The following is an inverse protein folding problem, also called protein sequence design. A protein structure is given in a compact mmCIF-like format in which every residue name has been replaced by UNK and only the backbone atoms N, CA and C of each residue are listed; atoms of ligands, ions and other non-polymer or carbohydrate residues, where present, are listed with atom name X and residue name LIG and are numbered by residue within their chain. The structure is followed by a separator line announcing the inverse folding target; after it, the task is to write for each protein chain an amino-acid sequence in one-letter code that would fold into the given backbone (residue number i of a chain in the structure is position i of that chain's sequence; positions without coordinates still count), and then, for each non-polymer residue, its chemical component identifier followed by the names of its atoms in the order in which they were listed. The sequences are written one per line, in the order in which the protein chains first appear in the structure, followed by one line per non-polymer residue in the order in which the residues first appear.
data_IF_213616967747
#
_entry.id   IF_213616967747
#
_cell.length_a   1.000
_cell.length_b   1.000
_cell.length_c   1.000
_cell.angle_alpha   90.00
_cell.angle_beta   90.00
_cell.angle_gamma   90.00
#
_symmetry.space_group_name_H-M   'P 1'
#
loop_
_entity.id
_entity.type
_entity.pdbx_description
1 polymer ?
#
# COMPACT_ATOMS: atom_id res chain seq x y z
N UNK A 1 -6.84 12.72 0.24
CA UNK A 1 -8.18 11.70 0.52
C UNK A 1 -8.12 10.03 0.26
N UNK A 2 -7.17 9.99 -0.71
CA UNK A 2 -6.75 8.24 -0.63
C UNK A 2 -5.82 8.17 0.65
N UNK A 3 -5.10 8.81 0.98
CA UNK A 3 -4.66 8.53 2.26
C UNK A 3 -5.30 8.04 3.45
N UNK A 4 -6.28 8.62 3.59
CA UNK A 4 -7.39 8.94 5.19
C UNK A 4 -7.68 7.03 4.97
N UNK A 5 -8.00 6.66 3.73
CA UNK A 5 -8.56 5.40 3.84
C UNK A 5 -7.79 4.31 4.08
N UNK A 6 -6.29 4.72 3.69
CA UNK A 6 -5.25 4.09 4.07
C UNK A 6 -4.89 3.55 5.68
N UNK A 7 -5.05 4.78 6.09
CA UNK A 7 -4.89 5.02 7.39
C UNK A 7 -6.03 4.42 8.35
N UNK A 8 -6.95 4.68 8.00
CA UNK A 8 -7.87 4.33 8.72
C UNK A 8 -9.01 2.97 8.84
N UNK A 9 -8.38 2.52 7.44
CA UNK A 9 -9.13 1.08 6.87
C UNK A 9 -8.63 0.16 7.69
N UNK A 10 -7.49 -0.35 8.27
CA UNK A 10 -7.11 -1.22 9.40
C UNK A 10 -7.56 -0.78 10.72
N UNK A 11 -7.78 0.63 11.33
CA UNK A 11 -7.99 0.66 12.86
C UNK A 11 -9.25 0.30 12.75
N UNK A 12 -10.63 0.99 11.80
CA UNK A 12 -11.98 0.00 11.49
C UNK A 12 -11.95 -0.81 11.42
N UNK A 13 -11.38 -1.41 10.36
CA UNK A 13 -11.58 -3.44 10.22
C UNK A 13 -11.21 -4.07 11.63
N UNK A 14 -10.10 -3.64 12.09
CA UNK A 14 -9.50 -4.17 13.85
C UNK A 14 -11.06 -3.85 14.88
N UNK A 15 -11.68 -2.82 14.89
CA UNK A 15 -12.33 -2.42 15.46
C UNK A 15 -13.89 -3.38 15.05
N UNK A 16 -14.19 -3.49 13.82
CA UNK A 16 -15.02 -4.19 13.52
C UNK A 16 -15.42 -5.60 13.98
N UNK A 17 -13.74 -6.48 14.05
CA UNK A 17 -13.63 -7.68 14.37
C UNK A 17 -13.46 -7.94 15.77
N UNK A 18 -12.92 -7.05 16.24
CA UNK A 18 -13.23 -6.96 18.02
C UNK A 18 -14.58 -6.98 18.35
N UNK A 19 -15.29 -6.18 17.78
CA UNK A 19 -17.05 -5.97 18.18
C UNK A 19 -18.13 -7.22 17.63
N UNK A 20 -17.81 -8.05 16.35
CA UNK A 20 -18.81 -8.85 15.96
C UNK A 20 -17.83 -9.39 15.24
N UNK A 21 -16.36 -10.23 15.07
CA UNK A 21 -15.91 -10.93 14.56
C UNK A 21 -15.62 -10.86 13.07
N UNK A 22 -15.11 -11.57 11.92
CA UNK A 22 -15.27 -11.54 10.70
C UNK A 22 -16.26 -11.10 10.24
N UNK A 23 -17.84 -11.74 9.98
CA UNK A 23 -19.28 -11.82 9.96
C UNK A 23 -19.39 -10.09 9.86
N UNK A 24 -18.90 -9.59 11.00
CA UNK A 24 -19.57 -7.80 11.03
C UNK A 24 -18.67 -7.16 9.78
N UNK A 25 -17.60 -7.31 9.65
CA UNK A 25 -16.06 -6.80 8.89
C UNK A 25 -16.75 -7.36 7.31
N UNK A 26 -17.24 -8.58 7.40
CA UNK A 26 -17.82 -8.52 5.57
C UNK A 26 -18.82 -8.13 5.47
N UNK A 27 -20.29 -8.53 6.37
CA UNK A 27 -20.91 -7.74 6.50
C UNK A 27 -21.40 -5.92 5.94
N UNK A 28 -20.27 -5.56 6.87
CA UNK A 28 -20.09 -3.52 6.49
C UNK A 28 -19.74 -3.58 5.51
N UNK A 29 -18.53 -4.09 4.93
CA UNK A 29 -17.83 -4.14 3.56
C UNK A 29 -18.83 -4.56 2.14
N UNK A 30 -19.55 -5.39 2.33
CA UNK A 30 -21.00 -5.71 1.07
C UNK A 30 -21.78 -4.20 0.91
N UNK A 31 -22.49 -4.17 2.16
CA UNK A 31 -23.05 -2.75 2.31
C UNK A 31 -22.04 -2.18 1.51
N UNK A 32 -21.18 -1.33 1.79
CA UNK A 32 -20.35 -0.62 1.07
C UNK A 32 -20.48 -0.80 -0.32
N UNK A 33 -20.04 -2.07 -0.81
CA UNK A 33 -19.73 -1.92 -2.13
C UNK A 33 -21.12 -2.06 -2.74
N UNK A 34 -22.27 -2.50 -2.33
CA UNK A 34 -23.80 -2.46 -2.71
C UNK A 34 -23.76 -0.87 -3.09
N UNK A 35 -23.66 -0.40 -1.92
CA UNK A 35 -23.90 1.54 -2.04
C UNK A 35 -23.01 1.82 -3.31
N UNK A 36 -22.00 1.85 -3.17
CA UNK A 36 -20.88 2.85 -4.16
C UNK A 36 -21.16 2.00 -5.96
N UNK A 37 -21.62 0.63 -5.78
CA UNK A 37 -22.10 0.39 -7.06
C UNK A 37 -23.47 0.35 -7.49
N UNK A 38 -24.18 0.91 -6.69
CA UNK A 38 -25.67 1.96 -6.88
C UNK A 38 -25.30 3.26 -7.37
N UNK A 39 -24.13 3.93 -6.38
CA UNK A 39 -23.97 5.18 -6.77
C UNK A 39 -23.31 5.24 -8.15
N UNK A 40 -22.52 4.47 -8.53
CA UNK A 40 -21.98 4.21 -9.86
C UNK A 40 -22.48 4.49 -10.92
N UNK A 41 -23.56 3.29 -10.84
CA UNK A 41 -24.75 3.09 -11.65
C UNK A 41 -25.37 4.42 -12.38
N UNK A 42 -25.25 5.24 -11.21
CA UNK A 42 -26.36 6.44 -11.33
C UNK A 42 -25.93 7.70 -11.32
N UNK A 43 -24.38 7.77 -11.00
CA UNK A 43 -23.32 8.75 -11.35
C UNK A 43 -22.83 8.94 -12.41
N UNK A 44 -21.62 7.76 -13.20
CA UNK A 44 -20.76 7.78 -13.81
C UNK A 44 -21.41 7.84 -15.48
N UNK A 45 -21.19 8.77 -15.77
CA UNK A 45 -21.64 8.90 -17.32
C UNK A 45 -20.85 7.72 -18.37
N UNK A 46 -21.27 7.19 -19.07
CA UNK A 46 -20.93 6.52 -19.97
C UNK A 46 -20.24 7.16 -20.92
N UNK A 47 -18.08 6.80 -21.39
CA UNK A 47 -18.05 7.85 -22.22
C UNK A 47 -17.83 6.98 -23.04
N UNK A 48 -17.49 7.20 -24.50
CA UNK A 48 -17.35 6.33 -25.24
C UNK A 48 -15.90 6.07 -25.52
N UNK A 49 -15.38 4.70 -26.06
CA UNK A 49 -13.98 4.34 -26.06
C UNK A 49 -13.01 5.07 -27.33
N UNK A 50 -11.84 5.14 -26.40
CA UNK A 50 -11.10 6.15 -27.57
C UNK A 50 -10.69 5.05 -28.95
N UNK A 51 -10.42 5.69 -30.04
CA UNK A 51 -9.80 4.98 -30.95
C UNK A 51 -8.99 4.00 -30.84
N UNK A 52 -8.90 2.34 -30.84
CA UNK A 52 -7.38 1.65 -30.66
C UNK A 52 -6.57 1.42 -31.68
N UNK A 53 -5.46 1.83 -31.25
CA UNK A 53 -4.21 1.57 -31.90
C UNK A 53 -3.45 0.37 -32.00
N UNK A 54 -3.35 -0.62 -33.20
CA UNK A 54 -2.92 -1.62 -32.86
C UNK A 54 -1.48 -1.99 -33.00
N UNK A 55 -1.55 -2.78 -31.59
CA UNK A 55 -0.02 -2.61 -31.13
C UNK A 55 0.28 -4.67 -31.43
N UNK A 56 1.43 -4.44 -31.45
CA UNK A 56 1.84 -6.33 -31.77
C UNK A 56 1.91 -6.55 -29.93
N UNK A 57 2.30 -7.84 -30.05
CA UNK A 57 2.74 -9.02 -28.91
C UNK A 57 4.11 -8.34 -29.09
N UNK A 58 5.20 -8.47 -30.00
CA UNK A 58 6.53 -8.49 -30.09
C UNK A 58 6.38 -6.78 -30.08
N UNK A 59 6.11 -5.63 -30.22
CA UNK A 59 6.05 -3.98 -29.92
C UNK A 59 6.17 -4.29 -28.28
N UNK A 60 5.00 -4.85 -27.59
CA UNK A 60 4.87 -4.74 -26.09
C UNK A 60 6.32 -5.51 -25.53
N UNK A 61 6.94 -6.69 -26.30
CA UNK A 61 7.96 -7.15 -25.31
C UNK A 61 9.11 -6.10 -25.72
N UNK A 62 9.25 -5.67 -27.02
CA UNK A 62 10.13 -4.83 -27.09
C UNK A 62 10.52 -3.55 -26.28
N UNK A 63 8.77 -2.42 -25.99
CA UNK A 63 9.08 -1.77 -24.67
C UNK A 63 9.09 -2.44 -22.92
N UNK A 64 8.40 -3.55 -22.84
CA UNK A 64 8.78 -4.06 -21.97
C UNK A 64 10.29 -4.74 -21.62
N UNK A 65 11.16 -4.53 -22.65
CA UNK A 65 12.31 -5.00 -22.52
C UNK A 65 13.59 -3.50 -22.38
N UNK A 66 12.64 -2.21 -22.11
CA UNK A 66 13.70 -1.46 -22.39
C UNK A 66 14.03 -0.70 -20.96
N UNK A 67 15.25 -0.75 -20.61
CA UNK A 67 16.02 -0.32 -19.17
C UNK A 67 15.14 1.08 -18.64
N UNK A 68 14.65 1.92 -20.19
CA UNK A 68 13.80 2.76 -19.86
C UNK A 68 12.39 2.77 -18.80
N UNK A 69 11.95 1.31 -18.88
CA UNK A 69 10.50 0.87 -18.63
C UNK A 69 10.98 -0.23 -17.49
N UNK A 70 12.15 -1.31 -17.85
CA UNK A 70 12.40 -1.68 -16.23
C UNK A 70 13.30 -1.54 -15.60
N UNK A 71 13.68 -0.18 -15.16
CA UNK A 71 14.30 0.33 -13.97
C UNK A 71 13.23 0.79 -12.84
N UNK A 72 12.40 1.71 -13.30
CA UNK A 72 11.13 2.78 -12.61
C UNK A 72 10.45 1.47 -12.31
N UNK A 73 9.98 0.32 -13.23
CA UNK A 73 8.80 -0.29 -13.12
C UNK A 73 9.73 -1.16 -12.36
N UNK A 74 10.00 -1.80 -11.77
CA UNK A 74 11.37 -2.70 -10.69
C UNK A 74 11.48 -2.05 -9.45
N UNK A 75 11.50 -0.44 -9.71
CA UNK A 75 11.88 -0.22 -8.24
C UNK A 75 10.25 -0.58 -7.48
N UNK A 76 9.57 0.53 -8.62
CA UNK A 76 7.74 0.36 -8.02
C UNK A 76 7.42 -1.31 -7.72
N UNK A 77 7.85 -2.18 -8.45
CA UNK A 77 7.11 -3.14 -7.80
C UNK A 77 7.89 -3.74 -6.80
N UNK A 78 9.01 -3.88 -6.07
CA UNK A 78 9.96 -4.07 -5.10
C UNK A 78 9.58 -3.23 -4.20
N UNK A 79 8.92 -1.78 -4.26
CA UNK A 79 7.93 -0.68 -3.23
C UNK A 79 7.03 -1.40 -2.96
N UNK A 80 6.47 -1.94 -3.95
CA UNK A 80 4.74 -2.60 -3.65
C UNK A 80 4.46 -3.59 -3.15
N UNK A 81 6.06 -4.51 -3.15
CA UNK A 81 5.97 -5.86 -2.13
C UNK A 81 6.67 -5.56 -1.10
N UNK A 82 7.27 -4.80 -0.41
CA UNK A 82 7.84 -4.75 0.79
C UNK A 82 6.45 -3.97 1.30
N UNK A 83 5.14 -3.05 0.68
CA UNK A 83 4.49 -2.35 1.23
C UNK A 83 3.01 -3.97 1.22
N UNK A 84 3.24 -4.46 0.17
CA UNK A 84 2.19 -5.79 0.43
C UNK A 84 2.54 -6.62 1.46
N UNK A 85 3.81 -6.92 1.72
CA UNK A 85 4.23 -7.80 3.07
C UNK A 85 4.13 -7.08 4.15
N UNK A 86 4.22 -5.95 3.90
CA UNK A 86 3.97 -4.92 5.67
C UNK A 86 2.87 -5.37 5.94
N UNK A 87 1.70 -4.87 5.01
CA UNK A 87 0.12 -4.95 5.27
C UNK A 87 -0.25 -6.35 5.38
N UNK A 88 0.26 -7.07 4.65
CA UNK A 88 -0.36 -8.86 4.79
C UNK A 88 0.10 -9.52 6.09
N UNK A 89 1.21 -9.21 6.64
CA UNK A 89 2.37 -10.15 7.45
C UNK A 89 2.28 -9.25 8.58
N UNK A 90 2.13 -8.19 8.97
CA UNK A 90 3.09 -7.52 10.13
C UNK A 90 1.32 -7.79 11.23
N UNK A 91 -0.08 -8.00 10.82
CA UNK A 91 -0.94 -8.19 11.86
C UNK A 91 -1.12 -10.06 12.20
N UNK A 92 -0.35 -10.75 11.39
CA UNK A 92 -0.14 -12.07 11.43
C UNK A 92 1.13 -12.00 12.80
N UNK A 93 1.95 -11.28 12.16
CA UNK A 93 3.54 -11.52 13.04
C UNK A 93 2.44 -10.98 14.89
N UNK A 94 2.47 -9.94 14.66
CA UNK A 94 1.75 -9.18 16.11
C UNK A 94 0.70 -10.37 16.81
N UNK A 95 0.00 -10.96 16.14
CA UNK A 95 -1.64 -12.21 16.36
C UNK A 95 -0.36 -13.13 16.89
N UNK A 96 0.76 -13.41 16.42
CA UNK A 96 1.63 -14.65 16.95
C UNK A 96 2.38 -14.33 18.36
N UNK A 97 2.65 -12.91 18.44
CA UNK A 97 2.90 -12.30 19.63
C UNK A 97 2.03 -12.10 20.38
N UNK A 98 0.77 -12.37 20.78
CA UNK A 98 -0.30 -12.30 21.81
C UNK A 98 -1.16 -10.91 21.74
N UNK A 99 -0.57 -9.96 20.03
CA UNK A 99 -1.26 -8.99 20.15
C UNK A 99 -2.87 -8.92 19.64
N UNK A 100 -3.93 -8.42 20.34
CA UNK A 100 -5.34 -8.04 19.70
C UNK A 100 -5.53 -7.32 18.16
N UNK A 101 -6.57 -8.27 17.61
CA UNK A 101 -6.99 -6.84 16.09
C UNK A 101 -7.02 -5.77 15.95
N UNK A 102 -7.20 -4.85 17.02
CA UNK A 102 -6.89 -3.36 17.35
C UNK A 102 -5.14 -3.05 16.79
N UNK A 103 -4.89 -3.51 17.69
CA UNK A 103 -3.56 -3.40 18.10
C UNK A 103 -2.77 -4.17 16.81
N UNK A 104 -2.89 -5.13 16.26
CA UNK A 104 -2.60 -5.03 14.81
C UNK A 104 -2.88 -4.32 13.68
N UNK A 105 -4.47 -3.96 13.77
CA UNK A 105 -4.55 -3.11 12.89
C UNK A 105 -3.92 -1.56 13.20
N UNK A 106 -3.41 -0.94 14.47
CA UNK A 106 -3.01 0.22 14.38
C UNK A 106 -1.23 0.12 13.88
N UNK A 107 -0.79 -1.52 14.08
CA UNK A 107 0.47 -1.59 13.14
C UNK A 107 0.35 -0.78 12.06
N UNK A 108 -0.40 -1.44 11.01
CA UNK A 108 -0.76 -1.55 9.78
C UNK A 108 -0.91 0.07 9.15
N UNK A 109 -1.94 0.35 10.61
CA UNK A 109 -2.54 2.04 10.57
C UNK A 109 -1.34 2.65 10.66
N UNK A 110 -0.22 3.18 10.91
CA UNK A 110 1.18 3.24 11.63
C UNK A 110 1.71 3.49 10.17
N UNK A 111 1.74 1.77 9.73
CA UNK A 111 2.76 2.25 8.49
C UNK A 111 2.12 2.68 6.94
N UNK A 112 0.64 2.79 7.28
CA UNK A 112 0.02 3.77 6.09
C UNK A 112 0.14 5.26 6.18
N UNK A 113 -0.20 5.37 7.78
CA UNK A 113 0.27 6.96 7.97
C UNK A 113 1.75 7.27 7.45
N UNK A 114 2.79 6.61 7.88
CA UNK A 114 4.16 7.08 7.50
C UNK A 114 4.37 7.18 5.98
N UNK A 115 3.69 6.07 5.39
CA UNK A 115 3.51 5.89 3.55
C UNK A 115 2.84 7.88 3.49
N UNK A 116 1.75 8.30 4.06
CA UNK A 116 0.88 9.20 3.52
C UNK A 116 1.49 10.58 3.75
N UNK A 117 2.44 10.57 5.37
CA UNK A 117 3.49 11.91 5.45
C UNK A 117 4.54 11.80 4.21
N UNK A 118 5.04 10.84 4.24
CA UNK A 118 6.87 10.33 3.21
C UNK A 118 6.53 10.88 2.27
N UNK A 119 5.08 10.48 1.56
CA UNK A 119 5.01 10.54 -0.27
C UNK A 119 5.06 12.03 -0.82
N UNK A 120 4.57 12.66 0.09
CA UNK A 120 4.17 13.94 -0.50
C UNK A 120 5.28 14.86 -0.12
N UNK A 121 6.20 14.75 0.70
CA UNK A 121 7.58 15.31 1.35
C UNK A 121 8.66 14.48 0.33
N UNK A 122 8.95 13.62 -0.13
CA UNK A 122 9.61 13.01 -1.12
C UNK A 122 9.37 13.56 -2.52
N UNK A 123 7.95 13.67 -2.90
CA UNK A 123 7.72 14.22 -3.96
C UNK A 123 7.88 15.84 -4.14
N UNK A 124 7.77 16.54 -3.11
CA UNK A 124 8.31 18.08 -3.25
C UNK A 124 9.68 18.20 -2.95
N UNK A 125 10.19 16.88 -2.42
CA UNK A 125 12.06 16.93 -2.20
C UNK A 125 12.13 17.14 -3.65
N UNK A 126 11.41 16.22 -4.89
CA UNK A 126 12.30 15.64 -5.87
C UNK A 126 12.06 16.85 -7.02
N UNK A 127 11.14 17.72 -6.89
CA UNK A 127 9.96 18.38 -7.94
C UNK A 127 11.45 19.90 -7.09
N UNK A 128 12.22 19.98 -6.18
CA UNK A 128 12.72 21.39 -5.69
C UNK A 128 14.32 20.47 -5.99
N UNK A 129 14.62 19.88 -6.68
CA UNK A 129 15.65 19.09 -6.98
C UNK A 129 16.28 18.84 -5.79
N UNK A 130 16.02 18.80 -4.85
CA UNK A 130 16.87 18.12 -3.36
C UNK A 130 17.48 16.70 -3.80
N UNK A 131 16.72 16.09 -4.13
CA UNK A 131 17.00 14.67 -4.41
C UNK A 131 16.49 14.14 -6.03
N UNK A 132 17.61 13.31 -6.02
CA UNK A 132 17.23 12.64 -7.86
C UNK A 132 16.39 11.28 -7.77
N UNK A 133 16.28 11.47 -8.80
CA UNK A 133 15.23 10.17 -8.83
C UNK A 133 15.95 8.51 -8.63
N UNK A 134 17.62 8.37 -9.07
CA UNK A 134 18.14 7.49 -8.51
C UNK A 134 18.56 6.86 -6.81
N UNK A 135 18.89 8.52 -6.35
CA UNK A 135 19.26 8.69 -4.91
C UNK A 135 18.01 8.40 -4.14
N UNK A 136 16.86 9.17 -4.41
CA UNK A 136 15.15 8.78 -3.64
C UNK A 136 15.25 7.45 -4.01
N UNK A 137 15.09 6.41 -4.73
CA UNK A 137 14.54 5.34 -5.04
C UNK A 137 15.46 4.45 -4.52
N UNK A 138 16.87 4.06 -4.57
CA UNK A 138 17.94 3.57 -3.32
C UNK A 138 17.75 4.06 -2.01
N UNK A 139 18.13 5.12 -1.67
CA UNK A 139 17.36 5.25 -0.36
C UNK A 139 15.96 4.58 0.28
N UNK A 140 14.96 5.06 -0.73
CA UNK A 140 13.19 4.49 -0.73
C UNK A 140 14.05 2.53 0.16
N UNK A 141 14.45 1.78 -1.12
CA UNK A 141 14.33 0.98 -1.33
C UNK A 141 15.22 0.28 0.11
N UNK A 142 16.50 0.75 0.11
CA UNK A 142 17.28 0.76 1.45
C UNK A 142 16.79 0.89 2.81
N UNK A 143 15.40 2.10 2.91
CA UNK A 143 15.02 1.55 3.99
C UNK A 143 13.93 0.79 4.36
N UNK A 144 13.22 0.44 3.31
CA UNK A 144 12.12 -0.81 3.37
C UNK A 144 12.78 -2.04 3.20
N UNK A 145 13.79 -2.25 2.68
CA UNK A 145 14.78 -3.56 3.35
C UNK A 145 15.16 -3.48 4.66
N UNK A 146 15.48 -2.53 5.41
CA UNK A 146 15.82 -2.71 6.85
C UNK A 146 14.39 -2.50 7.35
N UNK A 147 13.50 -1.81 7.31
CA UNK A 147 11.97 -2.69 7.95
C UNK A 147 11.87 -3.65 7.53
N UNK A 148 11.80 -4.69 6.57
CA UNK A 148 11.46 -5.98 6.28
C UNK A 148 12.47 -6.63 7.21
N UNK A 149 13.94 -6.06 7.50
CA UNK A 149 14.96 -7.18 8.05
C UNK A 149 14.10 -6.43 10.33
N UNK A 150 13.89 -5.28 10.06
CA UNK A 150 13.05 -4.99 11.45
C UNK A 150 12.32 -6.25 11.95
N UNK A 151 11.22 -6.32 11.03
CA UNK A 151 10.19 -7.35 10.86
C UNK A 151 10.58 -8.84 11.80
N UNK A 152 12.02 -9.16 11.30
CA UNK A 152 12.30 -10.27 12.08
C UNK A 152 12.74 -10.37 13.76
N UNK A 153 12.47 -8.85 13.88
CA UNK A 153 13.08 -9.10 15.32
C UNK A 153 11.64 -9.41 16.18
N UNK A 154 11.70 -9.99 17.49
CA UNK A 154 10.37 -10.50 17.75
C UNK A 154 9.77 -9.31 18.85
N UNK A 155 8.42 -9.68 18.66
CA UNK A 155 7.15 -8.60 19.63
C UNK A 155 7.22 -7.20 18.76
N UNK A 156 6.78 -6.44 19.89
CA UNK A 156 6.32 -5.43 19.91
C UNK A 156 7.71 -4.02 18.99
N UNK A 157 8.44 -3.88 18.88
CA UNK A 157 9.61 -3.43 18.83
C UNK A 157 10.11 -3.71 17.31
N UNK A 158 9.89 -4.96 17.13
CA UNK A 158 10.27 -5.18 15.20
C UNK A 158 9.36 -4.75 14.55
N UNK A 159 7.52 -4.83 15.26
CA UNK A 159 6.55 -4.73 14.52
C UNK A 159 6.76 -3.51 14.07
N UNK A 160 6.87 -2.29 15.22
CA UNK A 160 6.63 -0.76 15.39
C UNK A 160 7.99 -0.55 14.53
N UNK A 161 9.15 -0.36 14.47
CA UNK A 161 9.92 -0.28 13.35
C UNK A 161 9.59 -0.67 11.83
N UNK A 162 9.36 -2.09 11.66
CA UNK A 162 8.94 -2.57 10.35
C UNK A 162 7.81 -1.56 9.74
N UNK A 163 6.67 -1.11 10.92
CA UNK A 163 5.69 -0.61 10.21
C UNK A 163 6.39 0.67 9.97
N UNK A 164 7.04 1.41 10.31
CA UNK A 164 7.79 2.96 10.62
C UNK A 164 8.82 3.34 8.96
N UNK A 165 9.46 1.77 8.60
CA UNK A 165 10.32 1.92 7.56
C UNK A 165 9.89 1.01 6.59
N UNK A 166 9.05 0.27 6.32
CA UNK A 166 8.38 -0.08 4.72
C UNK A 166 7.42 0.60 4.57
#
# INVERSE_FOLDING_TARGET
YKSIGYTAGPLLGGALVAGGGLPLLFTAMTALAAAVAAWAVVAVPAVPPLPKARQTVVDLAKRLGQGSFLRPTTALALATAALSAGVGFLPVTGAAAHLGPVATGAAVSLLAACAALVQPRAGAALDRGRITTATGISAGLAVSAAGLAAAMLPGLTGLLLAAILI
#
